data_IF_957003905587
#
_entry.id   IF_957003905587
#
_cell.length_a   1.000
_cell.length_b   1.000
_cell.length_c   1.000
_cell.angle_alpha   90.00
_cell.angle_beta   90.00
_cell.angle_gamma   90.00
#
_symmetry.space_group_name_H-M   'P 1'
#
loop_
_entity.id
_entity.type
_entity.pdbx_description
1 polymer ?
#
# COMPACT_ATOMS: atom_id res chain seq x y z
N UNK A 1 -2.93 19.02 -39.49
CA UNK A 1 -2.89 18.68 -38.37
C UNK A 1 -1.91 17.21 -38.06
N UNK A 2 -1.54 16.69 -39.21
CA UNK A 2 -0.37 15.45 -39.10
C UNK A 2 0.57 16.15 -38.58
N UNK A 3 1.23 17.04 -39.01
CA UNK A 3 2.49 17.53 -38.69
C UNK A 3 2.32 17.69 -37.23
N UNK A 4 2.33 18.41 -36.60
CA UNK A 4 1.39 18.53 -34.78
C UNK A 4 1.79 17.23 -34.17
N UNK A 5 1.20 16.68 -34.59
CA UNK A 5 0.90 15.36 -34.00
C UNK A 5 2.30 14.28 -33.85
N UNK A 6 2.84 14.44 -35.10
CA UNK A 6 4.46 13.87 -35.67
C UNK A 6 5.59 14.93 -34.66
N UNK A 7 5.28 15.75 -34.16
CA UNK A 7 5.97 16.43 -33.22
C UNK A 7 6.05 16.19 -32.00
N UNK A 8 4.80 15.83 -31.70
CA UNK A 8 4.06 15.56 -30.15
C UNK A 8 4.70 14.36 -29.96
N UNK A 9 4.78 13.57 -30.94
CA UNK A 9 5.13 11.71 -31.20
C UNK A 9 6.88 11.57 -31.17
N UNK A 10 7.33 12.24 -31.80
CA UNK A 10 8.79 12.88 -31.53
C UNK A 10 9.28 13.67 -30.22
N UNK A 11 8.70 14.25 -29.67
CA UNK A 11 9.02 14.54 -28.44
C UNK A 11 8.54 13.57 -27.09
N UNK A 12 7.72 12.99 -27.40
CA UNK A 12 7.22 11.96 -26.60
C UNK A 12 8.33 10.78 -26.62
N UNK A 13 8.74 10.21 -27.60
CA UNK A 13 10.01 9.55 -28.00
C UNK A 13 11.05 9.94 -27.84
N UNK A 14 11.64 11.30 -28.00
CA UNK A 14 12.44 11.59 -27.07
C UNK A 14 12.66 11.65 -25.39
N UNK A 15 11.48 12.02 -24.39
CA UNK A 15 11.49 12.39 -23.34
C UNK A 15 11.79 10.48 -22.72
N UNK A 16 11.04 9.40 -23.36
CA UNK A 16 11.64 8.28 -23.34
C UNK A 16 12.86 7.65 -23.58
N UNK A 17 13.38 8.33 -24.37
CA UNK A 17 14.85 7.87 -24.51
C UNK A 17 15.43 8.72 -23.73
N UNK A 18 15.12 9.80 -23.32
CA UNK A 18 15.87 10.70 -22.35
C UNK A 18 15.62 10.06 -20.48
N UNK A 19 14.27 9.11 -20.81
CA UNK A 19 14.40 8.60 -19.24
C UNK A 19 15.26 7.29 -19.13
N UNK A 20 15.07 6.71 -20.30
CA UNK A 20 16.18 5.45 -20.41
C UNK A 20 17.41 5.31 -20.50
N UNK A 21 18.32 6.64 -20.44
CA UNK A 21 19.73 6.98 -20.36
C UNK A 21 19.19 7.24 -19.32
N UNK A 22 19.02 7.84 -18.49
CA UNK A 22 18.71 8.80 -16.66
C UNK A 22 19.01 6.98 -15.94
N UNK A 23 17.97 6.10 -16.75
CA UNK A 23 17.70 4.96 -16.08
C UNK A 23 19.17 4.07 -16.28
N UNK A 24 19.64 4.12 -17.61
CA UNK A 24 21.05 3.07 -17.55
C UNK A 24 22.03 3.87 -16.55
N UNK A 25 22.19 5.32 -16.94
CA UNK A 25 22.71 5.99 -16.01
C UNK A 25 22.86 5.71 -14.04
N UNK A 26 21.62 5.36 -13.93
CA UNK A 26 21.27 5.12 -12.44
C UNK A 26 22.00 3.76 -12.34
N UNK A 27 21.25 2.41 -12.91
CA UNK A 27 22.29 0.99 -13.15
C UNK A 27 23.62 1.31 -13.12
N UNK A 28 23.93 2.31 -13.99
CA UNK A 28 25.64 2.27 -14.11
C UNK A 28 26.58 2.72 -12.64
N UNK A 29 25.83 3.68 -12.40
CA UNK A 29 26.37 4.16 -10.68
C UNK A 29 25.73 3.28 -9.85
N UNK A 30 24.86 3.03 -9.71
CA UNK A 30 24.44 1.69 -9.02
C UNK A 30 25.41 0.23 -9.23
N UNK A 31 25.94 -0.02 -10.42
CA UNK A 31 27.31 -0.74 -10.88
C UNK A 31 28.39 -0.18 -10.08
N UNK A 32 28.49 0.74 -9.85
CA UNK A 32 29.86 1.68 -9.51
C UNK A 32 29.80 1.73 -7.37
N UNK A 33 28.87 1.79 -7.18
CA UNK A 33 27.90 1.55 -5.65
C UNK A 33 28.55 0.34 -5.12
N UNK A 34 28.36 -0.80 -6.30
CA UNK A 34 28.69 -2.59 -5.69
C UNK A 34 30.27 -2.64 -5.97
N UNK A 35 30.87 -2.36 -6.98
CA UNK A 35 32.20 -2.50 -7.25
C UNK A 35 33.58 -1.53 -6.34
N UNK A 36 32.72 -1.24 -4.93
CA UNK A 36 34.01 -0.80 -4.03
C UNK A 36 34.32 -2.01 -3.36
N UNK A 37 35.26 -2.37 -4.10
CA UNK A 37 36.20 -3.75 -3.14
C UNK A 37 35.71 -4.06 -2.55
N UNK A 38 35.04 -5.00 -2.08
CA UNK A 38 34.69 -5.13 -0.69
C UNK A 38 35.77 -5.55 -0.03
N UNK A 39 36.14 -4.60 1.28
CA UNK A 39 37.27 -4.86 2.10
C UNK A 39 37.48 -6.56 1.95
N UNK A 40 38.58 -6.98 2.04
CA UNK A 40 38.75 -8.07 1.99
C UNK A 40 38.36 -8.58 3.93
N UNK A 41 37.27 -9.48 3.86
CA UNK A 41 36.92 -9.83 5.41
C UNK A 41 38.17 -9.89 5.91
N UNK A 42 38.50 -9.08 7.45
CA UNK A 42 40.00 -9.19 7.46
C UNK A 42 39.68 -10.48 8.67
N UNK A 43 40.62 -11.60 8.82
CA UNK A 43 40.50 -12.13 9.18
C UNK A 43 39.87 -11.76 11.00
N UNK A 44 39.01 -12.11 11.32
CA UNK A 44 38.22 -11.29 12.21
C UNK A 44 39.19 -11.36 13.55
N UNK A 45 40.10 -10.30 13.95
CA UNK A 45 40.69 -9.71 14.64
C UNK A 45 40.16 -10.55 16.55
N UNK A 46 41.27 -11.63 16.75
CA UNK A 46 40.56 -12.49 17.49
C UNK A 46 41.24 -11.89 18.85
N UNK A 47 40.50 -11.18 19.46
CA UNK A 47 40.83 -11.21 21.05
C UNK A 47 40.12 -12.21 21.38
N UNK A 48 41.12 -12.36 22.41
CA UNK A 48 41.34 -13.54 23.26
C UNK A 48 39.73 -14.22 23.65
N UNK A 49 38.77 -14.80 23.37
CA UNK A 49 37.33 -14.87 23.89
C UNK A 49 37.32 -16.14 22.05
N UNK A 50 36.16 -17.35 22.91
CA UNK A 50 36.01 -18.03 21.99
C UNK A 50 35.28 -17.89 20.95
N UNK A 51 34.45 -16.76 20.35
CA UNK A 51 33.52 -16.35 19.49
C UNK A 51 34.19 -14.85 18.89
N UNK A 52 33.16 -14.51 17.84
CA UNK A 52 33.42 -13.69 17.19
C UNK A 52 33.18 -12.61 17.47
N UNK A 53 33.43 -11.72 17.53
CA UNK A 53 33.08 -9.99 17.89
C UNK A 53 31.45 -9.91 16.99
N UNK A 54 30.70 -9.88 18.45
CA UNK A 54 29.19 -9.69 17.89
C UNK A 54 28.41 -10.82 18.18
N UNK A 55 28.96 -11.44 19.07
CA UNK A 55 28.47 -13.15 19.59
C UNK A 55 29.28 -13.29 20.85
N UNK A 56 28.42 -14.11 22.00
CA UNK A 56 28.37 -14.50 23.20
C UNK A 56 28.74 -16.29 23.26
N UNK A 57 29.09 -16.71 24.09
CA UNK A 57 29.06 -18.16 24.25
C UNK A 57 27.98 -18.41 25.14
N UNK A 58 27.08 -18.79 24.02
CA UNK A 58 25.79 -19.47 24.97
C UNK A 58 26.27 -21.09 24.86
N UNK A 59 26.35 -21.97 25.54
CA UNK A 59 25.64 -23.30 25.68
C UNK A 59 27.02 -24.04 24.66
N UNK A 60 28.26 -23.72 24.43
CA UNK A 60 29.20 -24.36 24.12
C UNK A 60 28.90 -23.84 22.46
N UNK A 61 28.18 -22.96 22.12
CA UNK A 61 28.11 -22.45 20.64
C UNK A 61 27.81 -20.81 20.92
N UNK A 62 28.76 -20.41 19.57
CA UNK A 62 28.16 -18.70 19.75
C UNK A 62 27.43 -18.09 19.46
N UNK A 63 26.48 -17.19 20.23
CA UNK A 63 25.15 -16.76 19.72
C UNK A 63 25.20 -15.59 19.49
N UNK A 64 24.65 -14.99 18.19
CA UNK A 64 24.80 -13.36 17.97
C UNK A 64 23.68 -12.76 18.91
N UNK A 65 24.85 -11.57 19.30
CA UNK A 65 23.46 -10.51 20.24
C UNK A 65 22.46 -10.09 19.38
N UNK A 66 21.48 -10.36 19.96
CA UNK A 66 19.73 -10.76 19.81
C UNK A 66 19.54 -8.90 18.85
N UNK A 67 18.73 -9.09 18.21
CA UNK A 67 17.81 -7.60 18.33
C UNK A 67 17.12 -7.24 19.46
N UNK A 68 17.70 -5.75 19.58
CA UNK A 68 17.37 -4.49 21.06
C UNK A 68 18.82 -5.03 21.99
N UNK A 69 19.29 -5.53 21.50
CA UNK A 69 21.06 -5.47 22.19
C UNK A 69 22.21 -5.19 20.99
N UNK A 70 23.49 -4.91 21.71
CA UNK A 70 24.48 -4.68 21.06
C UNK A 70 25.70 -5.62 21.57
N UNK A 71 26.87 -5.66 21.03
CA UNK A 71 28.02 -6.07 21.92
C UNK A 71 28.53 -5.59 22.23
N UNK A 72 28.73 -5.42 23.63
CA UNK A 72 30.07 -4.61 24.33
C UNK A 72 30.95 -5.09 24.17
N UNK A 73 32.39 -4.97 23.52
CA UNK A 73 33.51 -4.69 23.20
C UNK A 73 34.32 -4.99 24.94
N UNK A 74 33.51 -4.15 25.70
CA UNK A 74 34.47 -3.61 27.27
C UNK A 74 34.11 -4.67 27.95
N UNK A 75 32.80 -5.04 27.70
CA UNK A 75 32.44 -5.71 28.99
C UNK A 75 32.28 -7.28 28.14
N UNK A 76 32.29 -7.56 26.74
CA UNK A 76 32.35 -8.78 25.85
C UNK A 76 30.96 -9.84 26.38
N UNK A 77 29.88 -8.88 26.32
CA UNK A 77 28.61 -9.36 26.74
C UNK A 77 27.48 -8.06 25.45
N UNK A 78 27.06 -9.09 25.80
CA UNK A 78 25.05 -8.73 25.16
C UNK A 78 24.09 -7.49 25.82
N UNK A 79 24.27 -6.16 25.31
CA UNK A 79 23.49 -5.40 26.74
C UNK A 79 22.49 -4.59 25.84
N UNK A 80 21.67 -4.39 26.41
CA UNK A 80 20.59 -3.86 25.76
C UNK A 80 20.27 -2.39 25.38
N UNK A 81 20.00 -2.00 24.24
CA UNK A 81 19.67 -0.59 23.51
C UNK A 81 19.44 0.34 24.91
N UNK A 82 20.43 0.88 24.76
CA UNK A 82 19.93 2.36 25.53
C UNK A 82 18.84 3.19 24.85
N UNK A 83 18.09 3.77 25.84
CA UNK A 83 16.35 4.65 25.40
C UNK A 83 17.01 5.62 24.27
N UNK A 84 15.97 6.03 23.34
CA UNK A 84 15.80 6.53 22.24
C UNK A 84 16.69 5.70 21.20
N UNK A 85 17.36 4.75 21.01
CA UNK A 85 17.78 3.84 20.08
C UNK A 85 17.70 2.46 20.14
N UNK A 86 17.37 1.91 18.86
CA UNK A 86 17.29 0.85 18.81
C UNK A 86 18.42 0.02 17.51
N UNK A 87 17.93 -1.68 18.04
CA UNK A 87 18.55 -2.27 17.04
C UNK A 87 18.38 -3.45 16.24
N UNK A 88 18.15 -3.83 15.12
CA UNK A 88 17.32 -4.89 14.11
C UNK A 88 17.78 -6.14 13.78
N UNK A 89 18.83 -6.08 13.66
CA UNK A 89 19.93 -6.57 13.33
C UNK A 89 20.88 -7.65 14.33
N UNK A 90 21.12 -8.71 14.19
CA UNK A 90 21.76 -9.44 14.90
C UNK A 90 23.40 -9.16 14.64
N UNK A 91 23.52 -9.37 16.03
CA UNK A 91 25.30 -9.21 16.05
C UNK A 91 26.38 -7.89 16.04
N UNK A 92 25.23 -6.80 16.23
CA UNK A 92 25.56 -5.34 15.53
C UNK A 92 26.30 -4.74 17.36
N UNK A 93 27.59 -4.29 16.98
CA UNK A 93 28.25 -3.31 18.35
C UNK A 93 28.03 -2.00 18.60
N UNK A 94 26.52 -1.17 18.24
CA UNK A 94 26.09 -0.42 17.88
C UNK A 94 24.64 -0.03 17.94
N UNK A 95 23.98 0.25 18.73
CA UNK A 95 22.57 0.68 18.78
C UNK A 95 22.21 1.95 17.77
N UNK A 96 21.52 1.95 16.79
CA UNK A 96 20.97 3.01 15.63
C UNK A 96 19.88 4.22 16.59
N UNK A 97 19.98 5.21 16.69
CA UNK A 97 19.32 6.00 16.76
C UNK A 97 17.82 6.50 16.27
N UNK A 98 16.77 6.57 17.17
CA UNK A 98 16.08 7.25 17.06
C UNK A 98 15.94 8.55 16.21
N UNK A 99 14.81 8.86 14.86
CA UNK A 99 14.85 9.80 14.34
C UNK A 99 14.34 10.98 15.25
N UNK A 100 13.99 10.83 16.26
CA UNK A 100 12.71 11.75 17.31
C UNK A 100 14.03 11.45 18.97
N UNK A 101 13.78 12.86 19.79
CA UNK A 101 14.27 12.69 20.68
C UNK A 101 12.99 12.39 21.93
N UNK A 102 12.02 11.62 21.74
CA UNK A 102 11.18 11.76 22.00
C UNK A 102 11.19 9.92 23.24
N UNK A 103 10.53 10.03 24.18
CA UNK A 103 10.89 8.91 25.23
C UNK A 103 9.43 7.82 24.78
N UNK A 104 9.74 6.82 24.66
CA UNK A 104 8.63 5.95 24.16
C UNK A 104 8.70 4.60 26.11
N UNK A 105 7.87 4.02 26.04
CA UNK A 105 7.80 3.15 26.94
C UNK A 105 8.44 2.01 27.00
N UNK A 106 8.55 1.77 26.12
CA UNK A 106 9.62 0.66 25.62
C UNK A 106 10.63 0.80 24.81
N UNK A 107 12.07 -0.21 25.17
CA UNK A 107 12.93 0.16 23.97
C UNK A 107 12.75 -0.31 22.61
N UNK A 108 12.97 0.80 21.74
CA UNK A 108 12.55 0.47 20.01
C UNK A 108 13.67 -0.90 19.60
N UNK A 109 12.78 -1.97 19.29
CA UNK A 109 13.56 -3.32 18.92
C UNK A 109 14.37 -2.59 17.10
N UNK A 110 13.29 -1.63 16.61
CA UNK A 110 12.90 -1.66 15.06
C UNK A 110 13.03 -0.67 15.03
N UNK A 111 13.29 0.41 14.00
CA UNK A 111 12.82 1.78 13.52
C UNK A 111 11.40 2.10 13.20
N UNK A 112 10.46 1.42 12.93
CA UNK A 112 8.77 0.94 13.45
C UNK A 112 8.53 1.26 14.73
N UNK A 113 9.36 1.02 15.70
CA UNK A 113 9.32 1.49 17.05
C UNK A 113 9.33 2.73 17.55
N UNK A 114 10.27 3.32 17.28
CA UNK A 114 10.55 4.38 17.18
C UNK A 114 9.30 5.20 17.77
N UNK A 115 9.51 6.39 18.89
CA UNK A 115 8.63 6.98 19.45
C UNK A 115 9.04 8.08 18.60
N UNK A 116 7.15 8.85 18.67
CA UNK A 116 7.10 10.16 17.66
C UNK A 116 7.11 9.72 16.00
N UNK A 117 7.50 8.76 15.95
CA UNK A 117 7.06 8.91 13.95
C UNK A 117 5.50 8.58 13.77
N UNK A 118 5.46 9.02 12.64
CA UNK A 118 3.87 8.80 12.36
C UNK A 118 4.01 7.31 12.05
N UNK A 119 2.64 7.49 12.52
CA UNK A 119 1.80 6.09 11.99
C UNK A 119 1.52 5.64 10.56
N UNK A 120 1.62 4.18 10.15
CA UNK A 120 0.96 4.00 8.85
C UNK A 120 -0.71 4.65 8.72
N UNK A 121 -0.80 4.78 7.08
CA UNK A 121 -1.88 6.03 7.00
C UNK A 121 -1.61 7.54 7.62
N UNK A 122 -0.40 8.00 8.19
CA UNK A 122 -0.15 9.34 8.38
C UNK A 122 0.67 9.45 7.47
N UNK A 123 1.04 10.99 7.47
CA UNK A 123 1.94 11.34 7.42
C UNK A 123 2.24 13.16 7.84
N UNK A 124 3.70 13.38 7.81
CA UNK A 124 4.11 15.13 8.16
C UNK A 124 4.81 15.38 7.41
N UNK A 125 5.42 16.76 7.42
CA UNK A 125 6.35 17.20 6.70
C UNK A 125 7.90 16.71 7.13
N UNK A 126 7.97 16.08 7.98
CA UNK A 126 8.85 15.79 8.91
C UNK A 126 8.99 13.83 9.06
N UNK A 127 7.96 13.57 8.83
CA UNK A 127 7.65 12.14 9.20
C UNK A 127 7.54 11.69 10.47
N UNK A 128 7.56 12.92 11.37
CA UNK A 128 7.18 13.24 13.18
C UNK A 128 6.06 13.91 13.43
N UNK A 129 5.64 13.21 14.79
CA UNK A 129 3.95 14.26 15.15
C UNK A 129 4.12 15.19 15.70
N UNK A 130 3.22 16.29 15.10
CA UNK A 130 1.77 15.88 15.17
C UNK A 130 1.86 15.56 13.33
N UNK A 131 0.86 14.26 13.23
CA UNK A 131 0.80 13.88 11.70
C UNK A 131 -0.39 14.28 11.13
N UNK A 132 -0.56 14.32 10.47
CA UNK A 132 -2.10 14.18 9.45
C UNK A 132 -2.35 12.54 8.65
N UNK A 133 -3.46 12.70 8.36
CA UNK A 133 -3.99 11.75 7.98
C UNK A 133 -3.89 11.32 6.74
N UNK A 134 -3.57 10.71 5.74
CA UNK A 134 -3.44 10.30 4.60
C UNK A 134 -4.77 10.99 3.75
N UNK A 135 -5.38 11.47 2.78
CA UNK A 135 -6.65 12.38 2.01
C UNK A 135 -6.60 10.95 1.42
N UNK A 136 -8.08 11.22 0.47
CA UNK A 136 -8.80 9.99 0.07
C UNK A 136 -8.12 9.66 -1.63
N UNK A 137 -7.98 8.66 -1.62
CA UNK A 137 -6.81 8.28 -2.95
C UNK A 137 -5.62 8.67 -2.51
N UNK A 138 -5.04 7.90 -1.51
CA UNK A 138 -4.12 8.50 -1.04
C UNK A 138 -3.66 7.18 0.14
N UNK A 139 -2.34 6.31 0.21
CA UNK A 139 -2.23 5.51 1.12
C UNK A 139 -1.21 5.77 1.60
N UNK A 140 -0.62 5.09 3.10
CA UNK A 140 0.99 4.74 3.58
C UNK A 140 0.54 3.65 4.43
N UNK A 141 1.84 3.06 4.19
CA UNK A 141 2.18 1.49 4.62
C UNK A 141 3.41 1.70 5.61
N UNK A 142 4.28 2.41 5.77
CA UNK A 142 5.59 2.77 6.30
C UNK A 142 5.14 3.62 7.35
N UNK A 143 5.86 3.69 8.78
CA UNK A 143 5.77 4.65 9.67
C UNK A 143 7.44 5.50 9.47
N UNK A 144 6.92 6.73 9.57
CA UNK A 144 7.78 8.06 9.68
C UNK A 144 7.67 8.83 8.22
N UNK A 145 6.84 8.87 7.49
CA UNK A 145 6.59 8.75 6.17
C UNK A 145 6.06 10.46 6.12
N UNK A 146 7.06 11.24 5.04
CA UNK A 146 7.05 12.36 4.63
C UNK A 146 5.81 12.83 3.74
N UNK A 147 5.05 11.64 3.11
CA UNK A 147 3.85 11.86 2.80
C UNK A 147 3.21 10.46 1.76
N UNK A 148 2.20 10.51 1.42
CA UNK A 148 1.43 9.18 0.70
C UNK A 148 1.84 8.93 -0.25
N UNK A 149 1.36 7.12 -0.74
CA UNK A 149 1.51 6.84 -1.82
C UNK A 149 -0.01 7.10 -2.87
N UNK A 150 -0.10 7.84 -4.10
CA UNK A 150 -1.44 7.99 -4.97
C UNK A 150 -1.73 6.47 -4.95
N UNK A 151 -2.63 6.35 -5.32
CA UNK A 151 -3.50 4.96 -5.62
C UNK A 151 -3.88 4.81 -7.11
N UNK A 152 -3.29 5.82 -7.51
CA UNK A 152 -3.20 5.57 -9.21
C UNK A 152 -5.10 6.32 -10.13
N UNK A 153 -4.14 6.62 -11.08
CA UNK A 153 -5.52 6.85 -12.31
C UNK A 153 -7.02 6.47 -12.24
N UNK A 154 -8.02 7.30 -11.35
CA UNK A 154 -9.61 6.24 -11.58
C UNK A 154 -9.35 5.82 -10.47
N UNK A 155 -8.64 5.26 -9.43
CA UNK A 155 -8.73 4.30 -8.20
C UNK A 155 -8.32 4.86 -7.33
N UNK A 156 -9.74 5.36 -5.84
CA UNK A 156 -9.67 6.47 -4.54
C UNK A 156 -9.58 5.50 -3.46
N UNK A 157 -9.37 5.70 -2.33
CA UNK A 157 -9.63 5.12 -0.98
C UNK A 157 -10.77 5.37 -0.56
N UNK A 158 -11.31 4.89 0.52
CA UNK A 158 -12.90 4.64 1.12
C UNK A 158 -13.09 5.93 1.72
N UNK A 159 -11.76 6.15 2.84
CA UNK A 159 -11.34 6.97 3.67
C UNK A 159 -10.64 7.17 3.44
N UNK A 160 -10.02 8.20 4.49
CA UNK A 160 -8.92 8.79 5.13
C UNK A 160 -7.95 7.81 5.78
N UNK A 161 -6.39 7.96 5.75
CA UNK A 161 -5.96 7.59 6.45
C UNK A 161 -5.44 5.49 6.02
N UNK A 162 -5.62 5.58 5.01
CA UNK A 162 -5.83 4.56 4.22
C UNK A 162 -4.26 3.73 4.29
N UNK A 163 -3.98 2.70 4.87
CA UNK A 163 -2.61 1.51 4.94
C UNK A 163 -2.33 1.05 4.22
N UNK A 164 -2.79 0.69 3.07
CA UNK A 164 -2.70 -0.23 2.42
C UNK A 164 -3.08 -0.10 0.78
N UNK A 165 -2.45 -0.43 0.20
CA UNK A 165 -2.50 -0.43 -1.88
C UNK A 165 -4.26 -1.13 -1.81
N UNK A 166 -4.34 -2.17 -0.79
CA UNK A 166 -5.55 -2.60 -1.25
C UNK A 166 -6.93 -2.25 -0.79
N UNK A 167 -6.87 -0.84 -0.04
CA UNK A 167 -7.53 0.26 0.07
C UNK A 167 -8.10 1.11 -1.26
N UNK A 168 -7.15 0.61 -2.06
CA UNK A 168 -7.53 1.71 -2.88
C UNK A 168 -8.09 0.55 -3.90
N UNK A 169 -9.71 1.48 -4.05
CA UNK A 169 -10.77 0.88 -4.78
C UNK A 169 -10.68 1.65 -6.07
N UNK A 170 -10.99 0.14 -6.85
CA UNK A 170 -10.96 0.83 -8.59
C UNK A 170 -12.41 1.34 -8.49
N UNK A 171 -12.87 2.46 -8.71
CA UNK A 171 -14.31 2.60 -9.30
C UNK A 171 -14.64 1.84 -10.85
N UNK A 172 -14.66 0.24 -10.71
CA UNK A 172 -15.01 -0.79 -11.41
C UNK A 172 -16.12 -0.09 -12.47
N UNK A 173 -16.07 0.11 -13.21
CA UNK A 173 -17.03 0.51 -14.30
C UNK A 173 -18.20 -0.71 -14.27
N UNK A 174 -19.09 -0.65 -12.89
CA UNK A 174 -20.13 -1.54 -12.89
C UNK A 174 -20.62 -1.63 -14.11
N UNK A 175 -20.84 -2.97 -14.58
CA UNK A 175 -21.33 -3.15 -16.30
C UNK A 175 -23.17 -2.59 -15.76
N UNK A 176 -23.67 -2.43 -17.21
CA UNK A 176 -25.02 -2.25 -17.26
C UNK A 176 -25.83 -3.09 -16.53
N UNK A 177 -27.37 -2.79 -15.56
CA UNK A 177 -27.56 -3.44 -14.09
C UNK A 177 -27.63 -3.12 -13.25
N UNK A 178 -26.11 -2.51 -12.79
CA UNK A 178 -25.06 -2.74 -11.75
C UNK A 178 -25.03 -1.37 -11.15
N UNK A 179 -25.46 -0.41 -10.12
CA UNK A 179 -24.58 0.60 -9.31
C UNK A 179 -23.47 0.21 -8.50
N UNK A 180 -22.38 1.19 -8.39
CA UNK A 180 -21.38 1.12 -7.51
C UNK A 180 -21.55 1.61 -6.02
N UNK A 181 -21.90 0.43 -5.37
CA UNK A 181 -21.84 1.24 -3.86
C UNK A 181 -21.15 1.31 -2.98
N UNK A 182 -20.32 2.93 -3.12
CA UNK A 182 -19.28 3.26 -2.17
C UNK A 182 -18.91 2.59 -1.06
N UNK A 183 -20.14 2.90 -0.26
CA UNK A 183 -19.86 2.03 1.21
C UNK A 183 -19.35 0.74 1.34
N UNK A 184 -19.34 -0.29 0.38
CA UNK A 184 -19.27 -1.56 0.39
C UNK A 184 -18.11 -1.38 -0.81
N UNK A 185 -17.52 -0.84 -1.37
CA UNK A 185 -16.98 -0.99 -2.88
C UNK A 185 -17.16 -2.08 -3.84
N UNK A 186 -18.56 -2.50 -3.94
CA UNK A 186 -19.10 -3.34 -4.61
C UNK A 186 -19.66 -2.74 -5.63
N UNK A 187 -19.82 -3.78 -7.11
CA UNK A 187 -21.05 -3.29 -7.84
C UNK A 187 -22.40 -4.14 -7.27
N UNK A 188 -23.45 -3.48 -7.22
CA UNK A 188 -24.59 -3.89 -6.38
C UNK A 188 -25.57 -4.23 -7.93
N UNK A 189 -26.23 -5.65 -7.75
CA UNK A 189 -27.58 -5.47 -8.43
C UNK A 189 -28.65 -4.20 -8.42
N UNK A 190 -29.16 -3.48 -9.60
CA UNK A 190 -30.05 -3.07 -9.11
C UNK A 190 -31.39 -3.56 -9.18
N UNK A 191 -32.50 -3.52 -8.30
CA UNK A 191 -33.20 -4.14 -7.42
C UNK A 191 -34.64 -3.87 -8.08
N UNK A 192 -35.55 -4.81 -8.21
CA UNK A 192 -37.06 -4.59 -8.98
C UNK A 192 -37.31 -3.57 -8.94
N UNK A 193 -37.86 -2.94 -10.04
CA UNK A 193 -38.42 -1.74 -10.30
C UNK A 193 -37.53 -0.51 -10.57
N UNK A 194 -36.45 -0.89 -10.73
CA UNK A 194 -35.19 0.14 -11.45
C UNK A 194 -34.02 -0.43 -11.81
N UNK A 195 -33.74 0.20 -12.98
CA UNK A 195 -32.88 -0.45 -13.98
C UNK A 195 -31.56 0.71 -14.21
N UNK A 196 -30.48 0.33 -14.65
CA UNK A 196 -29.41 0.92 -14.88
C UNK A 196 -28.48 0.74 -16.82
N UNK A 197 -28.96 1.70 -17.77
CA UNK A 197 -27.99 1.43 -18.57
C UNK A 197 -27.12 1.87 -19.05
N UNK A 198 -26.37 2.97 -17.96
CA UNK A 198 -24.88 3.35 -18.03
C UNK A 198 -23.99 2.33 -17.48
N UNK A 199 -23.02 1.99 -17.84
CA UNK A 199 -21.51 1.70 -17.09
C UNK A 199 -21.20 2.70 -16.08
N UNK A 200 -20.96 1.97 -15.09
CA UNK A 200 -19.97 2.59 -13.74
C UNK A 200 -21.06 3.79 -13.27
N UNK A 201 -21.93 3.60 -12.92
CA UNK A 201 -23.00 4.47 -12.03
C UNK A 201 -23.13 4.03 -10.54
N UNK A 202 -23.38 5.37 -9.51
CA UNK A 202 -23.57 4.95 -8.64
C UNK A 202 -25.10 5.26 -7.93
N UNK A 203 -25.81 4.97 -9.13
CA UNK A 203 -27.69 4.90 -8.52
C UNK A 203 -27.93 3.57 -9.94
N UNK A 204 -29.52 3.72 -9.46
CA UNK A 204 -30.12 3.08 -10.61
C UNK A 204 -31.11 3.89 -10.85
N UNK A 205 -31.70 3.71 -11.92
CA UNK A 205 -32.75 4.85 -12.35
C UNK A 205 -34.63 3.91 -12.00
N UNK A 206 -35.38 4.63 -11.35
CA UNK A 206 -36.31 4.19 -10.95
C UNK A 206 -37.49 3.94 -12.65
N UNK A 207 -38.32 2.86 -12.52
CA UNK A 207 -39.44 3.05 -13.38
C UNK A 207 -40.17 3.70 -13.50
N UNK A 208 -40.25 4.31 -14.38
CA UNK A 208 -41.56 5.39 -14.46
C UNK A 208 -42.97 5.29 -14.18
N UNK A 209 -43.83 5.74 -13.74
CA UNK A 209 -45.01 5.37 -13.48
C UNK A 209 -45.21 4.37 -12.37
N UNK A 210 -46.19 3.53 -11.69
CA UNK A 210 -46.54 2.16 -11.24
C UNK A 210 -46.18 1.38 -12.22
N UNK A 211 -44.74 0.98 -12.86
CA UNK A 211 -44.52 -0.03 -13.82
C UNK A 211 -43.42 -0.70 -12.49
N UNK A 212 -42.85 -2.15 -12.70
CA UNK A 212 -41.79 -2.68 -11.97
C UNK A 212 -41.11 -3.66 -13.01
N UNK A 213 -39.91 -3.78 -12.91
CA UNK A 213 -38.85 -4.91 -13.63
C UNK A 213 -39.31 -6.51 -13.51
N UNK A 214 -39.17 -7.44 -14.17
CA UNK A 214 -39.52 -8.09 -14.04
C UNK A 214 -38.51 -9.71 -13.16
N UNK A 215 -37.03 -8.64 -13.20
CA UNK A 215 -36.03 -9.24 -12.38
C UNK A 215 -35.22 -8.29 -11.90
N UNK A 216 -34.08 -8.54 -11.13
CA UNK A 216 -32.72 -7.77 -10.52
C UNK A 216 -31.90 -7.66 -11.59
N UNK A 217 -31.06 -6.33 -11.98
CA UNK A 217 -30.27 -6.29 -12.90
C UNK A 217 -30.69 -5.83 -14.14
N UNK A 218 -32.12 -5.17 -14.09
CA UNK A 218 -32.61 -4.67 -15.69
C UNK A 218 -31.48 -3.45 -16.32
N UNK A 219 -31.44 -3.55 -17.45
CA UNK A 219 -30.24 -2.71 -17.88
C UNK A 219 -31.27 -1.65 -18.92
N UNK A 220 -32.17 -2.13 -19.19
CA UNK A 220 -33.16 -0.87 -20.34
C UNK A 220 -34.45 -0.26 -19.82
N UNK A 221 -35.16 0.79 -19.72
CA UNK A 221 -36.57 0.93 -19.73
C UNK A 221 -37.45 0.20 -20.42
N UNK A 222 -37.02 -0.54 -21.27
CA UNK A 222 -37.98 -1.47 -21.49
C UNK A 222 -38.21 -2.49 -20.95
N UNK A 223 -37.58 -3.32 -19.78
CA UNK A 223 -37.90 -3.69 -18.50
C UNK A 223 -39.24 -3.10 -17.57
N UNK A 224 -39.37 -1.98 -17.63
CA UNK A 224 -40.66 -1.80 -16.90
C UNK A 224 -41.84 -1.44 -17.57
N UNK A 225 -42.31 -2.72 -16.91
CA UNK A 225 -43.93 -3.08 -17.33
C UNK A 225 -44.73 -3.15 -15.76
N UNK A 226 -46.20 -2.72 -16.60
CA UNK A 226 -47.14 -2.16 -15.65
C UNK A 226 -47.61 -3.70 -14.97
N UNK A 227 -47.78 -4.85 -15.59
CA UNK A 227 -47.82 -6.03 -14.92
C UNK A 227 -46.57 -6.55 -14.68
N UNK A 228 -46.29 -7.71 -13.68
CA UNK A 228 -45.71 -8.87 -13.54
C UNK A 228 -45.66 -9.42 -14.30
N UNK A 229 -44.73 -9.96 -15.24
CA UNK A 229 -44.99 -11.23 -16.28
C UNK A 229 -44.41 -12.35 -15.37
N UNK A 230 -45.40 -13.37 -15.25
CA UNK A 230 -44.49 -14.53 -14.63
C UNK A 230 -45.62 -14.57 -13.19
N UNK A 231 -47.03 -15.00 -13.13
CA UNK A 231 -47.53 -15.74 -12.48
C UNK A 231 -48.26 -16.96 -12.67
N UNK A 232 -48.56 -17.74 -11.93
CA UNK A 232 -49.15 -19.31 -11.40
C UNK A 232 -50.73 -18.92 -12.12
N UNK A 233 -50.66 -19.95 -13.33
CA UNK A 233 -51.67 -19.62 -13.54
C UNK A 233 -52.21 -21.60 -14.09
N UNK A 234 -52.55 -21.77 -12.44
CA UNK A 234 -52.80 -23.54 -12.23
C UNK A 234 -51.18 -24.05 -12.38
N UNK A 235 -51.30 -25.69 -13.46
CA UNK A 235 -50.16 -26.21 -13.38
C UNK A 235 -48.89 -25.81 -13.86
N UNK A 236 -49.68 -24.45 -15.03
CA UNK A 236 -48.31 -24.58 -16.13
C UNK A 236 -47.48 -23.23 -15.48
N UNK A 237 -46.25 -23.14 -15.69
CA UNK A 237 -45.15 -22.22 -15.59
C UNK A 237 -44.82 -21.11 -16.49
N UNK A 238 -45.27 -20.57 -17.07
CA UNK A 238 -45.16 -19.82 -18.60
C UNK A 238 -44.84 -18.16 -18.71
N UNK A 239 -43.80 -17.33 -19.03
CA UNK A 239 -43.89 -15.88 -19.08
C UNK A 239 -44.82 -16.00 -20.25
N UNK A 240 -45.80 -14.87 -20.18
CA UNK A 240 -46.96 -14.27 -20.97
C UNK A 240 -46.16 -13.05 -21.45
N UNK A 241 -45.40 -12.99 -22.86
CA UNK A 241 -45.40 -11.60 -23.70
C UNK A 241 -46.28 -11.12 -24.41
#
# INVERSE_FOLDING_TARGET
MVKRINGMLRKSLKKQALHFSAHRAYLKVRRKSMNRRRPAVSPGIRLNTRCLIGSVESSTTCSPCEAGTYFDISNTSCTVCPSNTYQEKKGQLECMRCPTNATGSTVPISFSQCPGLCPPGHFSVDGLQPCQSCPTGTYQYDHGRIGCYTCGEGITTRQTGSTSFSDCLVRGSCTAGHYYNSRTGTCNRCPNGFYQPGTGQDFCVTCPGNTTTDYDASTTIDACKETRCGGVIGNLHGVIE
#
